data_IF_254339496546
#
_entry.id   IF_254339496546
#
_cell.length_a   1.000
_cell.length_b   1.000
_cell.length_c   1.000
_cell.angle_alpha   90.00
_cell.angle_beta   90.00
_cell.angle_gamma   90.00
#
_symmetry.space_group_name_H-M   'P 1'
#
loop_
_entity.id
_entity.type
_entity.pdbx_description
1 polymer ?
#
# COMPACT_ATOMS: atom_id res chain seq x y z
N UNK A 1 6.36 -38.41 -25.70
CA UNK A 1 6.37 -38.90 -27.45
C UNK A 1 7.81 -39.74 -27.73
N UNK A 2 8.67 -38.79 -27.21
CA UNK A 2 10.27 -39.06 -27.68
C UNK A 2 10.98 -40.01 -27.39
N UNK A 3 10.32 -41.00 -26.08
CA UNK A 3 10.40 -42.35 -26.39
C UNK A 3 9.56 -43.75 -27.50
N UNK A 4 8.71 -42.87 -27.78
CA UNK A 4 8.06 -44.30 -28.42
C UNK A 4 7.93 -44.03 -29.89
N UNK A 5 8.83 -43.35 -30.49
CA UNK A 5 8.95 -42.79 -32.01
C UNK A 5 10.88 -42.64 -31.95
N UNK A 6 11.14 -42.92 -32.93
CA UNK A 6 12.47 -42.47 -33.54
C UNK A 6 12.48 -41.22 -34.21
N UNK A 7 13.84 -40.74 -33.98
CA UNK A 7 14.36 -39.47 -34.71
C UNK A 7 13.56 -39.10 -36.00
N UNK A 8 13.97 -40.01 -36.88
CA UNK A 8 13.17 -39.53 -38.31
C UNK A 8 12.09 -39.66 -38.53
N UNK A 9 10.92 -40.27 -37.31
CA UNK A 9 9.63 -40.47 -37.32
C UNK A 9 8.83 -39.48 -37.12
N UNK A 10 9.67 -38.43 -36.06
CA UNK A 10 9.58 -37.42 -35.17
C UNK A 10 9.77 -36.35 -36.15
N UNK A 11 10.73 -36.36 -36.92
CA UNK A 11 10.91 -35.18 -37.65
C UNK A 11 9.83 -34.95 -38.70
N UNK A 12 9.56 -36.18 -39.63
CA UNK A 12 8.08 -36.05 -40.35
C UNK A 12 7.25 -34.99 -39.96
N UNK A 13 6.92 -35.61 -38.74
CA UNK A 13 5.54 -34.16 -38.18
C UNK A 13 5.83 -33.26 -37.63
N UNK A 14 7.36 -32.96 -37.15
CA UNK A 14 7.92 -31.87 -36.39
C UNK A 14 9.22 -31.58 -37.48
N UNK A 15 9.03 -31.00 -38.61
CA UNK A 15 10.12 -30.61 -39.18
C UNK A 15 11.45 -29.78 -38.76
N UNK A 16 11.01 -28.76 -37.72
CA UNK A 16 11.69 -27.86 -37.14
C UNK A 16 12.37 -28.60 -35.97
N UNK A 17 12.55 -29.88 -35.53
CA UNK A 17 13.02 -30.72 -34.40
C UNK A 17 14.57 -30.69 -34.81
N UNK A 18 15.56 -30.38 -33.82
CA UNK A 18 16.71 -30.82 -33.55
C UNK A 18 17.17 -32.04 -33.46
N UNK A 19 18.16 -32.51 -33.82
CA UNK A 19 18.45 -33.70 -32.89
C UNK A 19 19.20 -33.34 -31.40
N UNK A 20 19.59 -32.32 -31.13
CA UNK A 20 19.53 -32.19 -29.72
C UNK A 20 18.76 -32.12 -28.82
N UNK A 21 17.79 -31.46 -29.12
CA UNK A 21 16.20 -31.25 -28.43
C UNK A 21 15.41 -32.89 -28.40
N UNK A 22 15.38 -33.38 -29.23
CA UNK A 22 15.34 -34.76 -29.17
C UNK A 22 16.31 -35.64 -28.17
N UNK A 23 17.68 -35.60 -28.37
CA UNK A 23 18.44 -36.28 -26.69
C UNK A 23 18.29 -35.44 -25.61
N UNK A 24 18.17 -34.04 -25.63
CA UNK A 24 17.66 -33.76 -24.24
C UNK A 24 16.57 -34.09 -23.93
N UNK A 25 15.60 -34.02 -24.33
CA UNK A 25 14.30 -34.34 -24.04
C UNK A 25 13.98 -36.09 -23.17
N UNK A 26 15.13 -37.06 -24.34
CA UNK A 26 15.32 -38.36 -23.83
C UNK A 26 15.99 -38.34 -22.98
N UNK A 27 17.00 -37.72 -22.84
CA UNK A 27 17.89 -37.86 -21.14
C UNK A 27 17.09 -37.31 -20.26
N UNK A 28 16.11 -35.98 -20.22
CA UNK A 28 15.59 -35.65 -19.20
C UNK A 28 14.25 -36.85 -19.16
N UNK A 29 14.02 -37.47 -19.65
CA UNK A 29 13.26 -38.44 -19.59
C UNK A 29 14.02 -39.54 -18.28
N UNK A 30 14.87 -39.96 -18.61
CA UNK A 30 15.61 -40.70 -18.16
C UNK A 30 16.21 -40.12 -16.42
N UNK A 31 16.37 -38.71 -16.71
CA UNK A 31 16.68 -38.49 -14.84
C UNK A 31 15.64 -38.11 -14.18
N UNK A 32 14.31 -37.97 -14.78
CA UNK A 32 13.10 -37.41 -14.05
C UNK A 32 11.49 -38.10 -14.29
N UNK A 33 11.72 -39.05 -15.17
CA UNK A 33 10.51 -39.66 -15.18
C UNK A 33 9.92 -38.99 -16.52
N UNK A 34 8.32 -39.59 -16.77
CA UNK A 34 8.01 -39.46 -18.29
C UNK A 34 6.71 -38.27 -17.48
N UNK A 35 6.45 -37.07 -17.96
CA UNK A 35 5.59 -36.09 -17.65
C UNK A 35 5.82 -35.37 -16.57
N UNK A 36 7.29 -35.44 -15.83
CA UNK A 36 7.72 -34.81 -14.87
C UNK A 36 8.17 -33.31 -15.34
N UNK A 37 7.28 -32.30 -14.47
CA UNK A 37 7.44 -31.11 -14.80
C UNK A 37 8.79 -30.42 -15.34
N UNK A 38 9.22 -29.77 -16.11
CA UNK A 38 10.59 -29.24 -15.98
C UNK A 38 10.41 -28.21 -15.21
N UNK A 39 11.06 -28.22 -14.19
CA UNK A 39 11.52 -26.96 -13.07
C UNK A 39 11.14 -25.92 -13.92
N UNK A 40 10.24 -25.41 -13.83
CA UNK A 40 9.99 -23.94 -14.44
C UNK A 40 10.78 -23.18 -13.21
N UNK A 41 11.71 -22.42 -13.67
CA UNK A 41 12.93 -21.79 -12.44
C UNK A 41 11.85 -21.26 -11.83
N UNK A 42 11.42 -21.07 -11.22
CA UNK A 42 10.99 -20.69 -9.67
C UNK A 42 11.67 -19.25 -9.52
N UNK A 43 12.43 -19.27 -9.70
CA UNK A 43 13.23 -18.08 -10.01
C UNK A 43 11.92 -17.45 -11.20
N UNK A 44 11.28 -17.07 -10.61
CA UNK A 44 10.55 -15.50 -10.52
C UNK A 44 11.73 -14.56 -10.18
N UNK A 45 12.48 -14.43 -10.96
CA UNK A 45 13.78 -13.60 -11.42
C UNK A 45 13.01 -12.41 -10.96
N UNK A 46 12.70 -11.93 -9.35
CA UNK A 46 11.88 -10.65 -9.33
C UNK A 46 13.03 -9.81 -9.77
N UNK A 47 13.01 -9.30 -11.40
CA UNK A 47 13.91 -8.54 -12.24
C UNK A 47 13.61 -7.41 -11.34
N UNK A 48 14.74 -6.57 -10.74
CA UNK A 48 14.94 -5.15 -10.51
C UNK A 48 14.91 -4.41 -11.54
N UNK A 49 13.88 -3.79 -12.30
CA UNK A 49 14.41 -2.93 -12.98
C UNK A 49 14.37 -1.60 -12.82
N UNK A 50 14.49 -0.98 -11.05
CA UNK A 50 14.59 0.28 -10.90
C UNK A 50 16.49 -0.24 -10.25
N UNK A 51 16.80 1.08 -10.78
CA UNK A 51 18.16 1.15 -9.95
C UNK A 51 18.16 1.47 -8.57
N UNK A 52 18.92 0.55 -7.52
CA UNK A 52 18.72 1.17 -5.95
C UNK A 52 19.07 2.58 -6.12
N UNK A 53 19.80 3.39 -7.18
CA UNK A 53 19.97 5.24 -6.82
C UNK A 53 18.89 5.84 -6.95
N UNK A 54 18.13 5.37 -8.10
CA UNK A 54 16.84 5.93 -8.41
C UNK A 54 15.86 5.66 -7.29
N UNK A 55 15.77 4.69 -6.76
CA UNK A 55 14.67 4.22 -5.79
C UNK A 55 15.31 4.87 -4.33
N UNK A 56 16.72 4.91 -4.03
CA UNK A 56 17.19 5.68 -2.96
C UNK A 56 16.88 7.08 -3.10
N UNK A 57 17.02 7.80 -3.91
CA UNK A 57 16.27 9.64 -4.28
C UNK A 57 15.40 9.63 -3.85
N UNK A 58 14.20 8.62 -4.42
CA UNK A 58 12.74 8.57 -4.34
C UNK A 58 12.45 8.36 -2.52
N UNK A 59 13.08 7.85 -2.29
CA UNK A 59 12.48 7.32 -1.15
C UNK A 59 13.14 8.35 -0.38
N UNK A 60 14.56 8.98 -0.45
CA UNK A 60 15.08 10.39 0.64
C UNK A 60 13.82 11.57 0.38
N UNK A 61 13.50 11.12 -0.58
CA UNK A 61 12.46 12.31 -1.33
C UNK A 61 11.02 12.47 -0.25
N UNK A 62 10.34 10.88 -0.28
CA UNK A 62 8.84 11.16 0.16
C UNK A 62 9.23 10.99 1.68
N UNK A 63 10.80 10.64 2.45
CA UNK A 63 11.15 10.49 4.14
C UNK A 63 11.09 11.70 4.24
N UNK A 64 11.70 12.52 3.60
CA UNK A 64 11.44 14.18 3.59
C UNK A 64 10.98 15.03 4.34
N UNK A 65 11.14 15.91 5.24
CA UNK A 65 10.74 17.03 6.21
C UNK A 65 9.49 17.60 5.17
N UNK A 66 9.81 17.82 4.07
CA UNK A 66 9.12 18.22 2.86
C UNK A 66 7.64 17.47 2.33
N UNK A 67 8.07 16.23 2.28
CA UNK A 67 7.29 15.15 2.08
C UNK A 67 6.31 15.53 3.08
N UNK A 68 6.68 14.80 4.76
CA UNK A 68 6.38 14.18 5.36
C UNK A 68 5.45 15.19 6.57
N UNK A 69 4.69 15.27 7.15
CA UNK A 69 4.70 16.06 8.09
C UNK A 69 4.88 14.77 9.74
N UNK A 70 5.62 14.66 10.81
CA UNK A 70 5.32 13.95 12.07
C UNK A 70 3.75 14.08 12.84
N UNK A 71 3.59 13.12 13.02
CA UNK A 71 2.70 13.72 14.08
C UNK A 71 2.86 13.58 15.63
N UNK A 72 2.50 14.44 16.64
CA UNK A 72 2.69 14.62 18.13
C UNK A 72 2.05 12.74 18.51
N UNK A 73 1.13 12.10 17.99
CA UNK A 73 0.01 10.97 18.43
C UNK A 73 0.01 9.84 17.42
N UNK A 74 0.45 8.51 18.27
CA UNK A 74 0.60 7.45 17.71
C UNK A 74 1.68 7.04 17.43
N UNK A 75 2.54 5.57 17.69
CA UNK A 75 3.26 5.19 17.58
C UNK A 75 3.24 3.65 16.91
N UNK A 76 4.04 3.42 16.07
CA UNK A 76 4.12 1.92 15.56
C UNK A 76 5.21 0.98 16.35
N UNK A 77 5.21 0.07 17.15
CA UNK A 77 6.33 -0.38 17.21
C UNK A 77 6.93 -1.72 15.86
N UNK A 78 7.89 -1.53 15.29
CA UNK A 78 8.71 -2.30 14.49
C UNK A 78 9.29 -3.50 15.49
N UNK A 79 9.40 -4.45 15.16
CA UNK A 79 10.19 -5.82 15.38
C UNK A 79 11.03 -6.35 14.28
N UNK A 80 12.13 -5.91 14.99
CA UNK A 80 13.54 -6.11 13.93
C UNK A 80 13.45 -8.03 14.26
N UNK A 81 14.21 -8.54 12.81
CA UNK A 81 14.75 -9.87 13.10
C UNK A 81 15.85 -10.49 14.24
N UNK A 82 16.01 -9.59 14.66
CA UNK A 82 17.12 -9.05 15.88
C UNK A 82 16.63 -9.32 16.94
N UNK A 83 15.07 -9.50 17.20
CA UNK A 83 14.23 -8.84 18.30
C UNK A 83 14.08 -8.09 19.27
N UNK A 84 15.20 -6.86 18.64
CA UNK A 84 14.74 -5.50 19.07
C UNK A 84 13.17 -4.88 18.46
N UNK A 85 12.99 -4.16 19.46
CA UNK A 85 11.49 -3.31 19.61
C UNK A 85 11.99 -1.92 19.18
N UNK A 86 11.48 -1.09 17.89
CA UNK A 86 12.10 0.25 17.92
C UNK A 86 10.56 0.98 17.83
N UNK A 87 10.35 1.91 18.51
CA UNK A 87 9.11 2.93 18.17
C UNK A 87 9.35 4.19 17.68
N UNK A 88 8.50 4.28 16.17
CA UNK A 88 8.55 5.05 15.09
C UNK A 88 7.27 6.22 15.20
N UNK A 89 7.20 7.50 15.55
CA UNK A 89 5.93 8.10 15.20
C UNK A 89 5.16 7.28 13.95
N UNK A 90 3.88 7.69 13.90
CA UNK A 90 3.26 7.90 13.22
C UNK A 90 3.38 8.68 12.22
N UNK A 91 4.00 8.39 10.62
CA UNK A 91 4.35 9.44 9.52
C UNK A 91 2.84 10.12 8.78
N UNK A 92 2.92 10.99 8.40
CA UNK A 92 1.38 11.07 7.60
C UNK A 92 1.91 11.91 6.20
N UNK A 93 1.46 11.98 5.18
CA UNK A 93 1.91 12.45 4.14
C UNK A 93 0.95 13.56 4.15
N UNK A 94 1.81 14.90 3.46
CA UNK A 94 1.26 16.25 3.35
C UNK A 94 0.25 15.95 2.23
N UNK A 95 0.35 15.60 1.34
CA UNK A 95 -0.27 15.23 0.39
C UNK A 95 -0.91 13.71 -0.53
N UNK A 96 -1.68 13.78 -1.16
CA UNK A 96 -2.00 12.78 -2.23
C UNK A 96 -0.51 11.66 -3.08
N UNK A 97 -0.72 10.58 -3.38
CA UNK A 97 0.31 9.96 -3.99
C UNK A 97 0.57 11.02 -5.21
N UNK A 98 -0.25 11.28 -5.89
CA UNK A 98 -0.54 11.65 -7.06
C UNK A 98 0.41 13.25 -7.23
N UNK A 99 0.16 14.29 -6.34
CA UNK A 99 0.86 15.59 -5.78
C UNK A 99 2.17 14.95 -5.30
N UNK A 100 2.49 13.99 -4.77
CA UNK A 100 3.98 13.88 -4.32
C UNK A 100 4.84 13.73 -5.50
N UNK A 101 4.40 12.86 -6.44
CA UNK A 101 4.83 11.80 -7.83
C UNK A 101 5.11 13.83 -8.24
N UNK A 102 4.38 14.43 -8.92
CA UNK A 102 4.29 16.02 -8.95
C UNK A 102 5.52 16.62 -8.68
N UNK A 103 5.01 16.55 -7.45
CA UNK A 103 6.64 17.57 -6.99
C UNK A 103 7.69 17.00 -6.73
N UNK A 104 7.59 15.65 -6.73
CA UNK A 104 9.61 15.19 -6.99
C UNK A 104 9.66 15.26 -8.40
N UNK A 105 8.77 15.23 -9.47
CA UNK A 105 9.08 15.45 -10.79
C UNK A 105 9.75 16.90 -10.91
N UNK A 106 9.35 17.85 -10.42
CA UNK A 106 9.60 19.37 -10.91
C UNK A 106 10.96 19.58 -9.69
N UNK A 107 11.52 18.11 -8.53
CA UNK A 107 12.63 18.72 -7.70
C UNK A 107 13.68 17.83 -8.62
N UNK A 108 13.61 16.85 -9.17
CA UNK A 108 14.22 16.40 -9.91
C UNK A 108 14.37 17.34 -10.71
N UNK A 109 13.95 17.92 -11.82
CA UNK A 109 13.79 19.17 -12.60
C UNK A 109 14.79 20.19 -12.39
N UNK A 110 14.54 20.84 -11.17
CA UNK A 110 15.71 21.88 -10.05
C UNK A 110 17.26 21.35 -10.02
N UNK A 111 16.68 20.16 -9.12
CA UNK A 111 18.95 20.04 -8.99
C UNK A 111 19.01 19.52 -10.31
N UNK A 112 18.31 19.59 -11.27
CA UNK A 112 19.01 18.60 -12.83
C UNK A 112 19.27 17.44 -12.68
N UNK A 113 18.49 16.36 -11.89
CA UNK A 113 18.11 14.95 -11.93
C UNK A 113 17.67 14.64 -12.96
N UNK A 114 18.90 14.05 -14.11
CA UNK A 114 18.33 13.48 -15.34
C UNK A 114 17.44 12.40 -15.75
N UNK A 115 17.53 11.03 -14.56
CA UNK A 115 17.19 9.83 -14.13
C UNK A 115 16.15 9.32 -13.58
N UNK A 116 14.95 9.85 -12.90
CA UNK A 116 14.07 9.29 -12.67
C UNK A 116 13.34 8.47 -12.82
N UNK A 117 12.46 7.60 -11.62
CA UNK A 117 11.93 6.76 -12.44
C UNK A 117 10.57 7.18 -12.59
N UNK A 118 10.27 6.11 -13.61
CA UNK A 118 8.84 6.49 -14.01
C UNK A 118 7.87 6.82 -13.27
N UNK A 119 6.98 7.75 -13.30
CA UNK A 119 5.60 8.05 -12.47
C UNK A 119 4.84 6.67 -11.95
N UNK A 120 4.57 5.67 -12.97
CA UNK A 120 3.81 4.32 -11.97
C UNK A 120 4.42 3.68 -11.48
N UNK A 121 5.65 3.35 -11.36
CA UNK A 121 7.20 3.17 -10.91
C UNK A 121 6.93 3.70 -8.97
N UNK A 122 6.59 5.36 -9.19
CA UNK A 122 6.75 5.87 -7.86
C UNK A 122 5.32 5.80 -7.50
N UNK A 123 4.86 5.91 -8.20
CA UNK A 123 2.61 5.16 -8.07
C UNK A 123 2.94 3.89 -7.23
N UNK A 124 3.65 2.67 -7.36
CA UNK A 124 3.83 1.37 -6.90
C UNK A 124 4.66 1.81 -5.45
N UNK A 125 5.54 2.38 -5.54
CA UNK A 125 6.73 2.73 -4.91
C UNK A 125 5.85 2.99 -3.45
N UNK A 126 5.09 4.08 -3.31
CA UNK A 126 4.07 4.67 -2.84
C UNK A 126 3.27 3.83 -2.04
N UNK A 127 2.53 3.14 -3.23
CA UNK A 127 1.14 2.14 -2.61
C UNK A 127 1.78 0.89 -1.48
N UNK A 128 3.35 0.45 -1.85
CA UNK A 128 4.19 -0.42 -1.01
C UNK A 128 4.23 0.50 0.43
N UNK A 129 5.13 1.66 0.55
CA UNK A 129 5.40 2.62 1.60
C UNK A 129 3.95 3.34 1.83
N UNK A 130 2.79 2.30 2.44
CA UNK A 130 1.39 2.95 2.73
C UNK A 130 1.80 4.10 4.04
N UNK A 131 1.94 5.12 4.03
CA UNK A 131 1.48 6.09 4.86
C UNK A 131 -0.07 6.55 5.08
N UNK A 132 -0.54 7.08 6.34
CA UNK A 132 -1.42 7.47 6.13
C UNK A 132 -1.25 8.93 5.98
N UNK A 133 -2.66 8.86 4.95
CA UNK A 133 -2.92 10.47 3.66
C UNK A 133 -3.66 11.11 4.64
N UNK A 134 -2.88 12.42 4.60
CA UNK A 134 -3.94 14.10 5.38
C UNK A 134 -5.02 13.87 4.91
N UNK A 135 -6.17 13.49 5.34
CA UNK A 135 -7.81 13.57 4.71
C UNK A 135 -8.09 15.06 4.87
N UNK A 136 -7.72 15.80 5.73
CA UNK A 136 -7.80 17.40 5.73
C UNK A 136 -6.94 18.45 5.72
N UNK A 137 -6.99 19.53 5.41
CA UNK A 137 -5.93 20.63 5.07
C UNK A 137 -5.86 21.65 6.57
N UNK A 138 -7.28 21.13 7.23
CA UNK A 138 -7.68 22.05 8.41
C UNK A 138 -7.37 21.08 9.01
N UNK A 139 -6.82 21.16 10.30
CA UNK A 139 -6.67 19.93 11.82
C UNK A 139 -6.18 19.29 11.69
N UNK A 140 -5.05 19.10 12.88
CA UNK A 140 -4.48 18.26 14.10
C UNK A 140 -5.39 17.00 14.52
N UNK A 141 -6.29 17.25 14.04
CA UNK A 141 -7.48 16.76 14.98
C UNK A 141 -8.39 15.53 14.44
N UNK A 142 -7.45 14.68 14.17
CA UNK A 142 -7.96 12.63 14.02
C UNK A 142 -8.74 12.75 14.85
N UNK A 143 -8.74 12.76 15.88
CA UNK A 143 -9.76 12.23 17.00
C UNK A 143 -10.60 13.27 17.50
N UNK A 144 -10.54 14.81 17.36
CA UNK A 144 -11.78 15.79 17.67
C UNK A 144 -12.56 15.81 17.01
N UNK A 145 -11.98 15.71 15.39
CA UNK A 145 -12.76 16.07 14.42
C UNK A 145 -13.98 14.69 13.89
N UNK A 146 -13.53 13.75 14.38
CA UNK A 146 -14.02 12.24 14.28
C UNK A 146 -15.20 12.08 15.25
N UNK A 147 -14.38 12.54 16.67
CA UNK A 147 -15.55 12.10 17.99
C UNK A 147 -16.57 13.37 17.50
N UNK A 148 -16.36 14.63 17.10
CA UNK A 148 -17.26 15.51 17.03
C UNK A 148 -18.52 14.97 15.77
N UNK A 149 -17.65 14.22 14.61
CA UNK A 149 -19.11 13.67 13.86
C UNK A 149 -19.57 12.51 14.39
N UNK A 150 -19.25 11.64 15.10
CA UNK A 150 -19.63 10.58 16.02
C UNK A 150 -20.47 11.37 16.87
N UNK A 151 -20.50 12.11 17.00
CA UNK A 151 -21.44 12.88 18.16
C UNK A 151 -22.65 13.10 17.45
N UNK A 152 -22.60 13.87 16.24
CA UNK A 152 -23.58 14.44 15.32
C UNK A 152 -24.27 13.11 14.74
N UNK A 153 -23.22 12.12 14.26
CA UNK A 153 -24.53 10.88 14.18
C UNK A 153 -25.36 10.10 15.52
N UNK A 154 -24.92 10.99 16.61
CA UNK A 154 -25.69 9.76 17.64
C UNK A 154 -26.71 11.17 18.13
N UNK A 155 -26.40 12.30 17.60
CA UNK A 155 -27.31 13.46 17.55
C UNK A 155 -29.22 12.82 16.53
N UNK A 156 -28.13 12.86 15.36
CA UNK A 156 -29.01 12.48 15.05
C UNK A 156 -29.82 10.85 14.72
N UNK A 157 -29.21 10.04 15.44
CA UNK A 157 -30.20 8.74 16.08
C UNK A 157 -30.99 9.32 17.11
N UNK A 158 -30.93 9.75 18.01
CA UNK A 158 -31.24 10.38 19.42
C UNK A 158 -32.54 11.27 18.33
N UNK A 159 -32.67 11.86 17.49
CA UNK A 159 -33.78 12.56 16.88
C UNK A 159 -34.76 11.69 16.92
N UNK A 160 -33.75 10.73 15.60
CA UNK A 160 -34.94 9.46 15.07
C UNK A 160 -35.86 8.76 16.21
N UNK A 161 -34.90 8.48 17.14
CA UNK A 161 -35.73 7.82 18.29
C UNK A 161 -36.80 8.38 19.44
N UNK A 162 -36.31 9.82 19.66
CA UNK A 162 -37.90 10.48 19.98
C UNK A 162 -38.82 10.43 19.11
N UNK A 163 -38.75 11.01 17.52
CA UNK A 163 -39.67 10.82 16.68
C UNK A 163 -40.38 9.69 16.09
N UNK A 164 -39.85 8.78 16.20
CA UNK A 164 -40.20 7.27 15.75
C UNK A 164 -40.43 6.44 16.67
N UNK A 165 -39.92 6.73 17.95
CA UNK A 165 -40.25 4.97 18.93
C UNK A 165 -40.68 5.89 20.08
N UNK A 166 -41.60 6.92 20.15
CA UNK A 166 -42.36 7.44 20.81
C UNK A 166 -41.38 7.63 22.49
N UNK A 167 -40.56 7.69 22.87
CA UNK A 167 -39.58 8.33 23.77
C UNK A 167 -39.83 9.39 24.39
N UNK A 168 -40.55 10.60 23.32
CA UNK A 168 -41.10 11.68 23.67
C UNK A 168 -39.63 13.25 23.23
N UNK A 169 -40.45 14.03 23.16
CA UNK A 169 -39.63 15.28 22.51
C UNK A 169 -38.72 15.99 23.90
N UNK A 170 -39.49 15.47 25.09
CA UNK A 170 -38.54 16.01 26.25
C UNK A 170 -37.17 14.99 26.46
N UNK A 171 -37.25 13.88 26.04
CA UNK A 171 -36.48 12.63 26.33
C UNK A 171 -34.97 13.29 25.04
N UNK A 172 -35.57 13.44 24.30
CA UNK A 172 -34.60 13.49 22.80
C UNK A 172 -33.57 14.94 23.09
N UNK A 173 -34.93 16.05 23.37
CA UNK A 173 -33.81 17.35 24.13
C UNK A 173 -33.00 17.11 24.59
N UNK A 174 -33.31 16.57 26.23
CA UNK A 174 -32.47 16.67 26.89
C UNK A 174 -31.25 15.61 26.46
N UNK A 175 -31.10 14.73 25.72
CA UNK A 175 -29.74 14.16 25.20
C UNK A 175 -29.11 14.62 24.32
N UNK A 176 -29.78 15.26 23.61
CA UNK A 176 -29.68 16.23 22.18
C UNK A 176 -28.29 17.15 23.23
N UNK A 177 -28.69 18.07 24.17
CA UNK A 177 -28.16 18.70 25.18
C UNK A 177 -27.00 18.67 25.41
N UNK A 178 -27.11 16.97 26.67
CA UNK A 178 -26.01 16.50 26.83
C UNK A 178 -24.67 15.93 26.09
N UNK A 179 -25.41 15.57 24.72
CA UNK A 179 -24.56 15.25 23.49
C UNK A 179 -23.53 16.52 23.20
N UNK A 180 -24.72 17.73 23.03
CA UNK A 180 -24.08 18.88 22.81
C UNK A 180 -22.80 19.54 23.83
N UNK A 181 -22.78 19.31 24.95
CA UNK A 181 -22.09 19.47 26.37
C UNK A 181 -20.73 18.48 25.99
N UNK A 182 -21.26 17.54 25.96
CA UNK A 182 -19.98 16.50 25.81
C UNK A 182 -18.86 16.68 24.41
N UNK A 183 -19.61 17.31 23.35
CA UNK A 183 -18.88 17.68 22.38
C UNK A 183 -18.17 18.61 22.56
N UNK A 184 -18.63 19.89 22.96
CA UNK A 184 -17.95 21.26 23.29
C UNK A 184 -17.24 20.64 24.47
N UNK A 185 -16.55 19.88 25.15
CA UNK A 185 -15.70 19.50 25.96
C UNK A 185 -14.42 18.53 25.42
N UNK A 186 -14.95 17.91 24.20
CA UNK A 186 -14.35 17.33 23.46
C UNK A 186 -13.48 18.18 22.65
N UNK A 187 -13.84 19.20 22.56
CA UNK A 187 -13.71 20.38 21.19
C UNK A 187 -12.49 21.47 22.20
N UNK A 188 -13.19 21.48 23.35
CA UNK A 188 -12.35 22.79 23.81
C UNK A 188 -11.43 22.38 25.04
N UNK A 189 -12.01 21.55 26.17
CA UNK A 189 -11.45 21.15 27.34
C UNK A 189 -10.75 19.68 27.40
N UNK A 190 -11.01 18.88 26.58
CA UNK A 190 -10.03 17.56 26.55
C UNK A 190 -8.62 18.04 26.13
N UNK A 191 -7.67 17.70 26.61
CA UNK A 191 -5.73 17.46 26.51
C UNK A 191 -5.54 16.23 26.43
#
# INVERSE_FOLDING_TARGET
>A
MADKVSFTTLQKWIPAISRYRFSIARHHRLLHGRGSEVPQRDQRQTRMRASPEQLDHFLAFITSSRAIQDLPFGEKTLKLSSGTEIKIPNVIRTSIPEQIVKQYERFCAEIGYSSPLSRSSNLRILKVCSASMRKSLQGLDYFSADGAKAFDDLQEVVEKLGDRYQRGMSWSTEISKKLKLAKRYLKGDYK
#
